data_IF_485984976337
#
_entry.id   IF_485984976337
#
_cell.length_a   1.000
_cell.length_b   1.000
_cell.length_c   1.000
_cell.angle_alpha   90.00
_cell.angle_beta   90.00
_cell.angle_gamma   90.00
#
_symmetry.space_group_name_H-M   'P 1'
#
loop_
_entity.id
_entity.type
_entity.pdbx_description
1 polymer ?
#
# COMPACT_ATOMS: atom_id res chain seq x y z
N UNK A 1 54.88 10.80 -85.90
CA UNK A 1 53.46 11.21 -86.92
C UNK A 1 52.29 11.60 -85.96
N UNK A 2 52.38 13.05 -85.11
CA UNK A 2 51.30 13.42 -84.70
C UNK A 2 50.53 13.03 -83.20
N UNK A 3 50.62 13.69 -82.02
CA UNK A 3 50.20 13.56 -80.66
C UNK A 3 48.32 13.95 -81.07
N UNK A 4 47.57 12.79 -80.09
CA UNK A 4 46.28 13.69 -79.25
C UNK A 4 46.06 13.22 -78.47
N UNK A 5 46.02 13.46 -77.25
CA UNK A 5 45.35 14.25 -76.45
C UNK A 5 44.17 13.85 -75.71
N UNK A 6 44.05 13.68 -73.84
CA UNK A 6 43.19 13.18 -73.40
C UNK A 6 41.76 14.12 -74.07
N UNK A 7 40.51 13.17 -72.92
CA UNK A 7 39.50 13.63 -72.29
C UNK A 7 38.77 12.82 -71.25
N UNK A 8 38.91 12.76 -70.06
CA UNK A 8 38.44 12.02 -69.26
C UNK A 8 36.94 12.81 -69.22
N UNK A 9 35.57 12.07 -68.92
CA UNK A 9 34.72 12.12 -69.29
C UNK A 9 33.56 12.10 -67.33
N UNK A 10 34.22 12.67 -66.48
CA UNK A 10 34.09 12.63 -64.68
C UNK A 10 32.64 12.79 -64.91
N UNK A 11 31.71 11.22 -64.81
CA UNK A 11 30.00 11.04 -64.57
C UNK A 11 29.72 11.70 -63.03
N UNK A 12 28.90 12.47 -62.79
CA UNK A 12 28.63 12.83 -61.07
C UNK A 12 27.83 11.94 -60.70
N UNK A 13 28.25 11.27 -59.71
CA UNK A 13 27.80 10.00 -58.45
C UNK A 13 26.34 11.01 -58.34
N UNK A 14 24.72 11.14 -58.49
CA UNK A 14 24.37 11.08 -58.08
C UNK A 14 24.00 10.67 -56.51
N UNK A 15 24.92 11.40 -55.43
CA UNK A 15 24.75 10.87 -53.71
C UNK A 15 23.11 10.80 -53.48
N UNK A 16 22.16 9.90 -53.88
CA UNK A 16 20.88 9.86 -53.05
C UNK A 16 20.86 10.29 -51.31
N UNK A 17 20.76 11.72 -51.24
CA UNK A 17 20.55 12.18 -49.70
C UNK A 17 19.30 11.41 -49.66
N UNK A 18 19.26 10.43 -48.59
CA UNK A 18 18.32 9.80 -47.64
C UNK A 18 17.70 10.39 -46.28
N UNK A 19 17.10 11.77 -47.04
CA UNK A 19 16.25 12.57 -45.90
C UNK A 19 15.71 11.33 -44.91
N UNK A 20 16.73 11.22 -43.66
CA UNK A 20 16.02 10.64 -42.81
C UNK A 20 14.87 11.94 -41.85
N UNK A 21 13.72 11.36 -42.24
CA UNK A 21 12.46 11.59 -41.94
C UNK A 21 12.64 11.88 -40.29
N UNK A 22 13.08 13.15 -39.91
CA UNK A 22 12.86 13.28 -38.48
C UNK A 22 10.96 13.14 -38.15
N UNK A 23 10.76 11.98 -37.49
CA UNK A 23 9.68 11.78 -36.51
C UNK A 23 9.39 13.04 -35.97
N UNK A 24 8.40 14.03 -36.58
CA UNK A 24 8.07 14.85 -35.96
C UNK A 24 6.97 14.84 -34.68
N UNK A 25 7.28 14.48 -33.32
CA UNK A 25 6.14 14.62 -32.60
C UNK A 25 5.34 15.03 -32.34
N UNK A 26 3.73 14.30 -32.35
CA UNK A 26 2.58 15.61 -32.10
C UNK A 26 3.00 16.61 -31.14
N UNK A 27 2.33 17.78 -31.81
CA UNK A 27 2.39 19.18 -31.06
C UNK A 27 1.64 19.82 -30.81
N UNK A 28 1.10 20.04 -29.63
CA UNK A 28 -0.30 21.33 -28.97
C UNK A 28 0.40 22.09 -28.11
N UNK A 29 -0.43 23.16 -28.52
CA UNK A 29 0.10 24.41 -27.36
C UNK A 29 -0.76 24.62 -26.30
N UNK A 30 -0.20 25.91 -25.54
CA UNK A 30 -0.44 25.89 -23.85
C UNK A 30 -0.20 26.93 -23.44
N UNK A 31 -1.09 28.26 -23.46
CA UNK A 31 -0.69 29.31 -22.29
C UNK A 31 -1.01 28.88 -20.95
N UNK A 32 -2.11 28.23 -20.03
CA UNK A 32 -1.55 27.36 -19.15
C UNK A 32 -0.65 26.41 -18.63
N UNK A 33 -0.40 26.20 -17.54
CA UNK A 33 0.50 25.02 -17.02
C UNK A 33 -0.31 23.86 -17.21
N UNK A 34 -1.61 24.00 -16.07
CA UNK A 34 -2.61 23.24 -15.95
C UNK A 34 -2.84 22.41 -17.05
N UNK A 35 -3.18 21.02 -17.24
CA UNK A 35 -3.73 20.84 -18.19
C UNK A 35 -5.20 19.74 -17.55
N UNK A 36 -6.11 19.68 -18.16
CA UNK A 36 -7.71 19.14 -17.97
C UNK A 36 -7.36 17.54 -18.44
N UNK A 37 -7.44 16.23 -18.21
CA UNK A 37 -7.06 15.05 -18.40
C UNK A 37 -8.53 14.48 -18.57
N UNK A 38 -9.02 13.78 -19.82
CA UNK A 38 -10.14 12.53 -19.64
C UNK A 38 -9.58 11.48 -19.50
N UNK A 39 -9.87 10.63 -19.25
CA UNK A 39 -9.41 9.03 -19.12
C UNK A 39 -10.79 8.31 -18.95
N UNK A 40 -10.92 7.79 -20.35
CA UNK A 40 -12.69 6.99 -20.69
C UNK A 40 -13.79 8.48 -20.02
N UNK A 41 -14.46 7.70 -18.80
CA UNK A 41 -15.38 8.42 -18.61
C UNK A 41 -15.02 9.38 -17.26
N UNK A 42 -13.58 9.62 -17.03
CA UNK A 42 -13.37 10.48 -15.65
C UNK A 42 -12.84 11.60 -16.14
N UNK A 43 -13.80 12.72 -16.35
CA UNK A 43 -12.78 14.01 -16.48
C UNK A 43 -12.37 14.60 -15.02
N UNK A 44 -10.87 14.55 -15.06
CA UNK A 44 -10.62 15.75 -14.10
C UNK A 44 -9.44 17.15 -14.70
N UNK A 45 -10.45 18.21 -13.94
CA UNK A 45 -9.50 19.40 -13.92
C UNK A 45 -8.23 20.11 -13.43
N UNK A 46 -7.70 19.98 -14.33
CA UNK A 46 -6.32 21.09 -13.81
C UNK A 46 -5.38 19.57 -12.97
N UNK A 47 -5.78 18.28 -13.82
CA UNK A 47 -5.23 17.30 -12.85
C UNK A 47 -4.06 17.54 -13.09
N UNK A 48 -3.05 17.79 -14.43
CA UNK A 48 -1.85 17.78 -14.68
C UNK A 48 -1.11 18.99 -14.30
N UNK A 49 0.11 18.89 -13.92
CA UNK A 49 0.96 20.37 -14.25
C UNK A 49 2.04 19.79 -14.92
N UNK A 50 2.32 20.97 -16.39
CA UNK A 50 3.25 21.05 -16.80
C UNK A 50 4.46 20.78 -16.39
N UNK A 51 5.64 19.58 -16.64
CA UNK A 51 6.94 20.23 -15.72
C UNK A 51 7.99 19.78 -17.04
N UNK A 52 8.27 20.67 -18.07
CA UNK A 52 9.29 20.81 -18.97
C UNK A 52 10.93 20.28 -18.72
N UNK A 53 11.02 20.26 -17.46
CA UNK A 53 12.44 19.79 -17.21
C UNK A 53 12.52 18.49 -16.79
N UNK A 54 11.31 17.71 -16.81
CA UNK A 54 10.95 16.06 -16.65
C UNK A 54 10.83 15.74 -17.95
N UNK A 55 12.35 15.21 -18.76
CA UNK A 55 12.03 14.25 -20.00
C UNK A 55 12.21 13.17 -19.79
N UNK A 56 11.38 12.01 -19.91
CA UNK A 56 9.97 12.72 -20.26
C UNK A 56 9.05 13.03 -19.34
N UNK A 57 7.76 13.81 -19.47
CA UNK A 57 7.06 14.30 -18.27
C UNK A 57 6.21 13.35 -18.15
N UNK A 58 5.99 12.05 -17.37
CA UNK A 58 5.24 10.94 -18.04
C UNK A 58 3.66 10.68 -16.99
N UNK A 59 2.51 10.64 -18.11
CA UNK A 59 1.71 10.10 -17.84
C UNK A 59 1.20 8.80 -17.76
N UNK A 60 1.08 8.17 -16.39
CA UNK A 60 0.53 6.99 -16.59
C UNK A 60 -0.75 6.37 -16.35
N UNK A 61 -0.96 5.25 -17.36
CA UNK A 61 -2.67 5.05 -17.26
C UNK A 61 -2.88 3.26 -17.06
N UNK A 62 -3.91 3.22 -16.65
CA UNK A 62 -4.15 1.14 -16.60
C UNK A 62 -4.97 1.17 -17.19
N UNK A 63 -6.47 1.99 -17.72
CA UNK A 63 -6.95 1.27 -18.64
C UNK A 63 -7.38 1.19 -20.15
N UNK A 64 -6.77 -0.24 -19.95
CA UNK A 64 -6.98 -0.72 -21.55
C UNK A 64 -8.04 -0.58 -22.06
N UNK A 65 -8.07 0.16 -23.69
CA UNK A 65 -9.18 0.31 -24.58
C UNK A 65 -9.32 1.76 -24.35
N UNK A 66 -9.86 2.53 -23.36
CA UNK A 66 -10.01 3.71 -23.07
C UNK A 66 -9.33 4.88 -23.73
N UNK A 67 -9.58 5.79 -24.09
CA UNK A 67 -8.96 7.14 -24.57
C UNK A 67 -8.77 7.89 -23.40
N UNK A 68 -7.49 8.19 -22.93
CA UNK A 68 -6.67 9.20 -22.33
C UNK A 68 -6.59 10.61 -23.36
N UNK A 69 -7.17 11.77 -22.65
CA UNK A 69 -6.85 13.14 -23.56
C UNK A 69 -6.69 13.68 -22.95
N UNK A 70 -5.53 14.94 -23.54
CA UNK A 70 -5.35 16.02 -23.06
C UNK A 70 -5.72 17.40 -23.45
N UNK A 71 -6.22 17.98 -22.33
CA UNK A 71 -7.22 19.17 -22.69
C UNK A 71 -6.28 20.79 -22.51
N UNK A 72 -5.30 21.05 -23.23
CA UNK A 72 -4.69 22.31 -22.85
C UNK A 72 -5.79 23.52 -23.07
N UNK A 73 -5.73 24.26 -22.36
CA UNK A 73 -6.41 25.82 -22.93
C UNK A 73 -6.64 26.33 -24.52
N UNK A 74 -5.62 25.79 -24.97
CA UNK A 74 -5.55 25.98 -26.63
C UNK A 74 -6.16 24.76 -27.61
N UNK A 75 -5.47 23.44 -27.18
CA UNK A 75 -5.78 22.09 -28.10
C UNK A 75 -6.25 21.57 -27.16
N UNK A 76 -5.82 20.10 -28.12
CA UNK A 76 -6.38 18.49 -27.45
C UNK A 76 -5.85 17.45 -28.12
N UNK A 77 -5.14 16.71 -27.14
CA UNK A 77 -5.00 15.69 -27.95
C UNK A 77 -5.25 14.26 -26.94
N UNK A 78 -5.80 13.30 -28.10
CA UNK A 78 -6.06 11.87 -27.25
C UNK A 78 -5.01 10.36 -27.93
N UNK A 79 -5.01 9.69 -27.18
CA UNK A 79 -4.62 8.07 -27.36
C UNK A 79 -5.16 7.43 -26.84
N UNK A 80 -5.26 6.31 -27.32
CA UNK A 80 -6.10 5.04 -26.96
C UNK A 80 -5.18 3.89 -25.96
N UNK A 81 -5.48 3.48 -24.89
CA UNK A 81 -4.16 2.96 -23.98
C UNK A 81 -4.49 1.36 -24.34
N UNK A 82 -3.46 0.70 -24.88
CA UNK A 82 -2.69 -0.45 -25.07
C UNK A 82 -1.84 -0.97 -24.05
N UNK A 83 -1.64 -2.21 -24.13
CA UNK A 83 -0.76 -2.54 -22.91
C UNK A 83 1.20 -2.48 -22.91
N UNK A 84 1.08 -2.28 -24.59
CA UNK A 84 2.49 -1.69 -24.86
C UNK A 84 2.58 -0.33 -25.45
N UNK A 85 1.35 0.63 -25.18
CA UNK A 85 1.21 1.59 -25.54
C UNK A 85 2.80 2.88 -25.01
N UNK A 86 3.10 3.63 -25.61
CA UNK A 86 4.03 4.39 -25.71
C UNK A 86 3.56 5.32 -26.91
N UNK A 87 3.36 6.85 -26.08
CA UNK A 87 2.96 7.63 -26.95
C UNK A 87 4.16 8.92 -26.60
N UNK A 88 4.73 9.48 -27.26
CA UNK A 88 5.10 10.76 -26.81
C UNK A 88 4.69 11.90 -27.82
N UNK A 89 5.02 12.71 -27.05
CA UNK A 89 4.34 14.46 -27.84
C UNK A 89 4.51 15.31 -27.15
N UNK A 90 4.90 16.67 -27.57
CA UNK A 90 5.32 18.00 -26.93
C UNK A 90 4.25 18.41 -27.11
N UNK A 91 3.92 19.22 -25.74
CA UNK A 91 3.14 20.66 -25.44
C UNK A 91 3.96 21.95 -25.03
N UNK A 92 3.62 22.93 -26.56
CA UNK A 92 4.25 23.87 -26.10
C UNK A 92 3.87 25.36 -25.28
N UNK A 93 4.56 25.27 -24.48
CA UNK A 93 3.48 26.36 -23.24
C UNK A 93 4.60 27.68 -23.81
N UNK A 94 3.20 28.67 -23.76
CA UNK A 94 3.88 29.58 -23.85
C UNK A 94 4.34 30.37 -25.54
N UNK A 95 4.95 29.66 -26.65
CA UNK A 95 5.38 29.73 -27.31
C UNK A 95 6.97 29.54 -27.69
N UNK A 96 7.44 28.93 -26.54
CA UNK A 96 8.93 29.21 -25.67
C UNK A 96 9.49 27.43 -24.94
N UNK A 97 8.60 27.44 -24.39
CA UNK A 97 8.94 26.35 -23.40
C UNK A 97 7.87 25.16 -23.96
N UNK A 98 8.98 23.69 -23.57
CA UNK A 98 8.05 22.50 -24.12
C UNK A 98 8.33 21.52 -23.41
N UNK A 99 7.33 20.93 -22.85
CA UNK A 99 6.90 19.94 -21.97
C UNK A 99 7.07 18.71 -22.88
N UNK A 100 8.15 17.92 -22.82
CA UNK A 100 8.34 16.71 -23.57
C UNK A 100 7.37 15.35 -22.64
N UNK A 101 6.21 14.90 -23.27
CA UNK A 101 5.30 14.67 -22.79
C UNK A 101 5.13 12.81 -23.35
N UNK A 102 4.89 12.30 -22.32
CA UNK A 102 4.70 10.49 -22.55
C UNK A 102 3.15 9.79 -21.55
N UNK A 103 2.65 9.71 -22.81
CA UNK A 103 1.39 8.60 -21.95
C UNK A 103 1.66 6.83 -22.29
N UNK A 104 1.90 6.41 -21.07
CA UNK A 104 2.22 5.14 -21.43
C UNK A 104 0.97 3.99 -20.27
N UNK A 105 1.07 2.88 -20.69
CA UNK A 105 0.27 2.32 -19.90
C UNK A 105 1.60 1.59 -18.67
N UNK A 106 0.57 1.53 -17.54
CA UNK A 106 0.61 0.97 -16.22
C UNK A 106 -0.02 0.03 -15.44
N UNK A 107 0.09 -1.15 -15.25
CA UNK A 107 -1.00 -1.64 -14.43
C UNK A 107 -1.40 -0.83 -13.23
N UNK A 108 -3.11 -1.55 -13.33
CA UNK A 108 -3.40 -0.74 -11.48
C UNK A 108 -2.54 -1.51 -10.71
N UNK A 109 -2.43 -0.50 -9.39
CA UNK A 109 -2.26 -1.83 -8.20
C UNK A 109 -3.28 -2.86 -7.81
N UNK A 110 -4.16 -2.69 -8.38
CA UNK A 110 -4.90 -4.29 -8.06
C UNK A 110 -4.76 -5.31 -9.37
N UNK A 111 -4.33 -4.92 -10.37
CA UNK A 111 -4.05 -5.56 -11.57
C UNK A 111 -2.48 -6.21 -11.04
N UNK A 112 -1.83 -5.33 -10.58
CA UNK A 112 -0.56 -5.84 -10.19
C UNK A 112 -0.81 -6.95 -8.94
N UNK A 113 -1.71 -6.75 -8.17
CA UNK A 113 -2.06 -7.67 -7.11
C UNK A 113 -3.11 -9.10 -7.35
N UNK A 114 -3.78 -9.22 -8.93
CA UNK A 114 -3.93 -10.16 -9.63
C UNK A 114 -2.59 -11.01 -9.92
N UNK A 115 -2.11 -9.88 -10.35
CA UNK A 115 -0.81 -10.77 -10.57
C UNK A 115 -0.03 -11.54 -9.62
N UNK A 116 -0.29 -11.18 -8.58
CA UNK A 116 0.38 -11.82 -7.25
C UNK A 116 -0.69 -13.11 -6.16
N UNK A 117 -1.52 -14.14 -7.02
CA UNK A 117 -2.11 -14.98 -6.46
C UNK A 117 -1.53 -16.31 -5.98
N UNK A 118 -0.76 -16.22 -6.58
CA UNK A 118 0.01 -17.97 -6.15
C UNK A 118 0.75 -17.42 -5.19
N UNK A 119 0.55 -18.28 -4.38
CA UNK A 119 1.35 -18.82 -3.07
C UNK A 119 1.86 -20.35 -3.18
N UNK A 120 3.20 -20.57 -2.34
CA UNK A 120 3.24 -22.09 -2.35
C UNK A 120 2.35 -22.19 -0.86
N UNK A 121 1.71 -23.39 -0.50
CA UNK A 121 0.80 -24.34 0.01
C UNK A 121 2.24 -25.45 0.06
N UNK A 122 2.74 -25.82 -0.72
CA UNK A 122 4.04 -27.24 -0.15
C UNK A 122 5.08 -26.49 0.50
N UNK A 123 5.16 -24.94 0.71
CA UNK A 123 6.49 -24.63 1.57
C UNK A 123 6.31 -24.86 2.78
N UNK A 124 7.68 -25.34 3.19
CA UNK A 124 7.30 -26.34 4.51
C UNK A 124 8.84 -25.28 5.34
N UNK A 125 9.46 -23.98 4.91
CA UNK A 125 10.26 -23.45 5.83
C UNK A 125 10.00 -23.26 7.44
N UNK A 126 10.76 -23.54 7.85
CA UNK A 126 10.59 -23.94 9.37
C UNK A 126 10.18 -22.10 10.00
N UNK A 127 9.42 -21.93 10.44
CA UNK A 127 9.05 -20.60 10.97
C UNK A 127 9.01 -20.98 12.70
N UNK A 128 8.75 -19.58 13.83
CA UNK A 128 8.60 -20.11 15.05
C UNK A 128 7.32 -20.47 15.48
N UNK A 129 6.84 -20.60 16.48
CA UNK A 129 5.36 -20.47 16.64
C UNK A 129 4.84 -19.18 17.09
N UNK A 130 3.65 -18.87 16.72
CA UNK A 130 3.09 -17.56 17.04
C UNK A 130 2.67 -17.73 18.51
N UNK A 131 2.83 -16.64 18.86
CA UNK A 131 2.49 -16.48 21.12
C UNK A 131 1.74 -15.15 21.31
N UNK A 132 0.72 -14.85 22.08
CA UNK A 132 -0.23 -14.32 22.50
C UNK A 132 0.08 -14.62 23.83
N UNK A 133 0.60 -12.48 24.60
CA UNK A 133 0.38 -12.38 25.95
C UNK A 133 -0.67 -13.11 26.86
N UNK A 134 -0.43 -13.49 27.80
CA UNK A 134 -1.46 -13.85 28.78
C UNK A 134 -2.15 -12.67 29.02
N UNK A 135 -4.09 -12.87 29.34
CA UNK A 135 -4.24 -11.71 29.94
C UNK A 135 -3.86 -11.74 31.11
N UNK A 136 -3.69 -12.60 31.86
CA UNK A 136 -3.32 -12.55 33.07
C UNK A 136 -2.45 -11.84 33.89
N UNK A 137 -1.38 -11.89 33.27
CA UNK A 137 -0.07 -11.28 33.03
C UNK A 137 -0.26 -9.72 33.92
N UNK A 138 0.59 -9.11 34.94
CA UNK A 138 0.40 -8.13 35.41
C UNK A 138 0.11 -7.36 34.47
N UNK A 139 1.02 -6.66 34.06
CA UNK A 139 1.14 -5.35 33.02
C UNK A 139 -0.46 -5.05 32.29
N UNK A 140 -1.02 -6.31 31.52
CA UNK A 140 -2.07 -6.41 30.56
C UNK A 140 -3.51 -6.16 31.74
N UNK A 141 -3.35 -6.88 32.72
CA UNK A 141 -4.73 -6.50 33.88
C UNK A 141 -4.23 -4.77 34.14
N UNK A 142 -3.00 -4.45 34.69
CA UNK A 142 -2.91 -3.41 34.98
C UNK A 142 -3.33 -1.99 33.73
N UNK A 143 -3.07 -2.67 32.37
CA UNK A 143 -3.76 -1.79 31.49
C UNK A 143 -5.21 -1.81 31.31
N UNK A 144 -5.80 -3.06 31.09
CA UNK A 144 -7.05 -3.37 31.49
C UNK A 144 -7.90 -2.23 32.08
N UNK A 145 -7.34 -2.20 33.48
CA UNK A 145 -7.78 -1.32 34.70
C UNK A 145 -7.63 -0.11 34.23
N UNK A 146 -6.65 0.27 34.31
CA UNK A 146 -6.03 1.85 33.93
C UNK A 146 -7.22 2.30 32.72
N UNK A 147 -7.20 1.62 31.59
CA UNK A 147 -8.05 2.42 30.42
C UNK A 147 -9.40 1.87 30.69
N UNK A 148 -10.09 1.17 31.53
CA UNK A 148 -11.07 0.81 31.49
C UNK A 148 -11.65 -0.11 30.58
N UNK A 149 -10.94 -0.78 29.76
CA UNK A 149 -11.24 -1.57 28.60
C UNK A 149 -12.52 -2.49 29.02
N UNK A 150 -13.06 -3.12 29.90
CA UNK A 150 -14.45 -3.84 30.02
C UNK A 150 -15.52 -2.87 29.85
N UNK A 151 -14.99 -1.45 30.02
CA UNK A 151 -16.66 -0.90 30.05
C UNK A 151 -16.32 -0.04 28.74
N UNK A 152 -15.27 -0.08 27.84
CA UNK A 152 -15.27 0.19 26.84
C UNK A 152 -15.98 -1.09 25.09
N UNK A 153 -15.35 -2.08 26.03
CA UNK A 153 -15.53 -3.08 25.28
C UNK A 153 -17.15 -3.68 25.68
N UNK A 154 -17.71 -3.49 26.57
CA UNK A 154 -18.82 -3.25 26.91
C UNK A 154 -19.66 -4.65 27.33
N UNK A 155 -20.79 -5.02 26.96
CA UNK A 155 -21.31 -6.75 27.65
C UNK A 155 -21.98 -6.98 26.28
N UNK A 156 -21.75 -6.81 25.15
CA UNK A 156 -22.19 -7.27 23.51
C UNK A 156 -21.73 -8.08 23.23
N UNK A 157 -21.90 -9.47 22.03
CA UNK A 157 -20.93 -10.39 21.96
C UNK A 157 -19.89 -10.27 21.51
N UNK A 158 -19.24 -11.16 21.33
CA UNK A 158 -17.42 -10.66 20.76
C UNK A 158 -17.10 -10.13 20.04
N UNK A 159 -18.05 -9.86 18.41
CA UNK A 159 -17.81 -9.36 17.70
C UNK A 159 -17.62 -7.73 17.87
N UNK A 160 -19.21 -6.97 18.46
CA UNK A 160 -19.25 -6.12 19.35
C UNK A 160 -18.49 -5.48 20.23
N UNK A 161 -17.56 -6.41 21.15
CA UNK A 161 -16.93 -5.62 21.51
C UNK A 161 -15.72 -5.37 20.65
N UNK A 162 -14.83 -6.52 19.51
CA UNK A 162 -13.84 -5.67 19.07
C UNK A 162 -14.29 -4.57 18.70
N UNK A 163 -15.14 -4.58 17.68
CA UNK A 163 -15.43 -3.76 16.83
C UNK A 163 -16.08 -2.41 18.09
N UNK A 164 -16.24 -2.37 19.21
CA UNK A 164 -16.12 -1.49 20.05
C UNK A 164 -14.92 -0.55 20.90
N UNK A 165 -14.08 -1.35 20.41
CA UNK A 165 -12.28 -0.93 20.98
C UNK A 165 -11.72 -0.28 19.47
N UNK A 166 -11.79 -0.78 17.95
CA UNK A 166 -11.07 0.03 17.52
C UNK A 166 -12.26 1.25 17.07
N UNK A 167 -13.71 1.34 17.60
CA UNK A 167 -14.21 2.43 17.34
C UNK A 167 -13.76 3.30 18.51
N UNK A 168 -13.29 2.96 19.80
CA UNK A 168 -12.56 3.47 20.26
C UNK A 168 -11.13 4.37 20.72
N UNK A 169 -10.46 3.46 19.63
CA UNK A 169 -9.03 3.75 19.59
C UNK A 169 -9.50 5.06 18.04
N UNK A 170 -10.24 4.50 17.21
CA UNK A 170 -10.28 5.72 16.95
C UNK A 170 -10.67 7.30 16.67
N UNK A 171 -11.35 6.98 17.61
CA UNK A 171 -12.14 8.46 18.17
C UNK A 171 -10.71 9.02 19.29
N UNK A 172 -10.72 8.37 20.16
CA UNK A 172 -9.80 8.57 21.11
C UNK A 172 -8.08 9.48 20.73
N UNK A 173 -7.39 8.53 19.30
CA UNK A 173 -5.73 8.89 19.03
C UNK A 173 -6.24 9.31 17.60
N UNK A 174 -6.23 10.95 17.12
CA UNK A 174 -6.01 10.88 15.65
C UNK A 174 -4.82 10.34 14.89
N UNK A 175 -5.20 10.06 13.77
CA UNK A 175 -4.21 9.59 12.57
C UNK A 175 -3.66 10.44 12.15
N UNK A 176 -1.92 10.45 12.35
CA UNK A 176 -0.76 11.61 11.86
C UNK A 176 0.47 10.71 10.98
N UNK A 177 -0.19 10.51 9.88
CA UNK A 177 1.32 9.63 8.91
C UNK A 177 2.39 10.31 8.74
N UNK A 178 2.19 11.75 9.14
CA UNK A 178 3.54 12.52 8.79
C UNK A 178 4.51 12.74 9.66
N UNK A 179 4.38 12.23 11.05
CA UNK A 179 5.36 12.32 11.92
C UNK A 179 5.33 11.07 12.77
N UNK A 180 7.08 10.33 12.70
CA UNK A 180 7.04 9.30 13.41
C UNK A 180 6.49 8.72 14.89
N UNK A 181 5.80 7.61 15.38
CA UNK A 181 5.59 7.36 16.55
C UNK A 181 6.40 8.10 18.24
N UNK A 182 6.18 7.92 19.26
CA UNK A 182 6.70 7.73 20.35
C UNK A 182 7.69 6.76 20.33
N UNK A 183 8.54 6.78 21.19
CA UNK A 183 9.82 6.33 21.59
C UNK A 183 9.52 4.85 21.91
N UNK A 184 8.79 5.07 23.04
CA UNK A 184 7.87 4.12 23.60
C UNK A 184 6.22 3.71 23.32
N UNK A 185 6.63 2.56 22.52
CA UNK A 185 5.69 1.85 21.55
C UNK A 185 4.33 1.17 22.55
N UNK A 186 4.41 1.66 23.62
CA UNK A 186 2.99 0.75 24.29
C UNK A 186 1.34 1.65 24.06
N UNK A 187 0.42 0.85 24.41
CA UNK A 187 -0.60 1.72 24.79
C UNK A 187 -0.42 2.53 25.96
N UNK A 188 -0.44 2.57 26.94
CA UNK A 188 -0.58 3.15 28.30
C UNK A 188 0.31 4.59 27.99
N UNK A 189 2.11 4.55 27.62
CA UNK A 189 2.91 5.52 27.34
C UNK A 189 2.64 6.52 25.95
N UNK A 190 1.89 5.84 24.83
CA UNK A 190 1.51 6.58 23.52
C UNK A 190 0.25 6.98 23.86
N UNK A 191 -0.63 6.89 24.62
CA UNK A 191 -2.17 7.42 24.99
C UNK A 191 -2.03 8.33 25.46
N UNK A 192 -0.44 8.32 27.16
CA UNK A 192 -0.66 9.24 27.29
C UNK A 192 -0.27 10.48 27.01
N UNK A 193 0.92 10.59 26.06
CA UNK A 193 1.83 10.95 25.24
C UNK A 193 0.69 12.05 23.90
N UNK A 194 0.01 11.13 23.31
CA UNK A 194 -1.32 11.96 22.43
C UNK A 194 -2.04 13.21 23.07
N UNK A 195 -1.96 12.48 24.54
CA UNK A 195 -3.53 13.45 25.18
C UNK A 195 -2.12 14.58 26.05
N UNK A 196 -0.85 14.59 26.39
CA UNK A 196 -0.39 15.87 27.07
C UNK A 196 0.53 16.77 25.63
N UNK A 197 0.82 15.96 24.51
CA UNK A 197 1.18 16.85 23.25
C UNK A 197 -0.10 17.23 22.45
N UNK A 198 -1.32 16.60 22.88
CA UNK A 198 -2.19 16.82 21.61
C UNK A 198 -1.48 16.50 20.25
N UNK A 199 -0.90 15.29 19.83
CA UNK A 199 -0.49 15.08 18.74
C UNK A 199 -1.49 13.37 18.67
N UNK A 200 -1.15 12.96 17.10
CA UNK A 200 -1.69 11.71 16.34
C UNK A 200 -0.25 11.06 16.13
N UNK A 201 -1.24 9.82 15.81
CA UNK A 201 -0.37 8.28 15.74
C UNK A 201 -0.35 8.25 14.55
N UNK A 202 0.73 7.41 13.89
CA UNK A 202 0.57 6.64 12.43
C UNK A 202 -0.32 5.26 12.36
N UNK A 203 0.09 4.85 11.51
CA UNK A 203 -1.26 3.20 11.21
C UNK A 203 -1.01 2.46 12.60
N UNK A 204 0.64 2.21 12.12
CA UNK A 204 1.43 1.20 13.06
C UNK A 204 1.45 1.55 14.48
N UNK A 205 1.09 2.99 15.32
CA UNK A 205 1.07 3.11 16.60
C UNK A 205 -0.42 2.76 16.69
N UNK A 206 -1.41 3.78 16.15
CA UNK A 206 -2.98 3.12 16.06
C UNK A 206 -2.97 1.74 16.22
N UNK A 207 -2.32 0.78 15.50
CA UNK A 207 -2.62 -0.75 15.34
C UNK A 207 -2.01 -1.28 16.56
N UNK A 208 -0.55 -0.68 17.28
CA UNK A 208 -0.04 -1.15 18.28
C UNK A 208 -0.93 -0.80 19.68
N UNK A 209 -1.59 0.48 19.83
CA UNK A 209 -2.25 0.54 20.87
C UNK A 209 -3.74 -0.49 21.20
N UNK A 210 -4.19 -0.73 19.80
CA UNK A 210 -5.08 -1.46 19.49
C UNK A 210 -5.16 -2.63 19.94
N UNK A 211 -4.21 -3.45 19.57
CA UNK A 211 -3.40 -4.59 19.73
C UNK A 211 -3.40 -5.12 20.81
N UNK A 212 -2.47 -4.39 21.28
CA UNK A 212 -2.35 -4.55 23.05
C UNK A 212 -3.71 -4.45 24.43
N UNK A 213 -4.80 -3.93 23.49
CA UNK A 213 -5.75 -3.66 24.03
C UNK A 213 -7.00 -4.97 24.01
N UNK A 214 -6.64 -4.94 22.87
CA UNK A 214 -7.13 -6.63 23.05
C UNK A 214 -6.41 -7.92 23.68
N UNK A 215 -4.98 -7.84 23.37
CA UNK A 215 -4.54 -8.79 24.96
C UNK A 215 -4.95 -8.77 26.06
N UNK A 216 -5.03 -7.74 26.44
CA UNK A 216 -5.37 -6.88 27.93
C UNK A 216 -6.92 -7.74 27.67
N UNK A 217 -7.57 -7.69 27.22
CA UNK A 217 -8.99 -8.79 26.99
C UNK A 217 -9.27 -10.15 26.60
N UNK A 218 -8.00 -10.76 26.60
CA UNK A 218 -7.80 -12.19 26.48
C UNK A 218 -8.08 -12.65 24.99
N UNK A 219 -8.17 -11.64 24.18
CA UNK A 219 -8.42 -11.81 22.64
C UNK A 219 -7.08 -11.44 21.71
N UNK A 220 -6.94 -12.75 20.73
CA UNK A 220 -5.84 -13.12 20.00
C UNK A 220 -5.72 -12.42 18.94
N UNK A 221 -4.77 -10.96 18.99
CA UNK A 221 -4.69 -10.13 18.17
C UNK A 221 -3.10 -10.40 17.67
N UNK A 222 -2.79 -9.62 16.41
CA UNK A 222 -1.49 -9.53 15.56
C UNK A 222 -1.76 -7.91 14.99
N UNK A 223 -0.76 -7.02 15.17
CA UNK A 223 -0.82 -6.05 14.48
C UNK A 223 -0.62 -6.61 12.78
N UNK A 224 -0.74 -6.35 11.44
CA UNK A 224 -0.02 -6.81 10.31
C UNK A 224 0.37 -5.48 9.44
N UNK A 225 1.47 -5.39 9.11
CA UNK A 225 2.24 -4.85 8.14
C UNK A 225 1.18 -5.41 6.91
N UNK A 226 0.54 -4.38 6.28
CA UNK A 226 0.27 -4.37 4.55
C UNK A 226 1.32 -3.96 3.72
N UNK A 227 1.53 -4.52 3.02
CA UNK A 227 3.06 -3.61 2.27
C UNK A 227 3.19 -3.93 0.62
N UNK A 228 3.31 -3.42 -0.18
CA UNK A 228 3.56 -3.11 -1.28
C UNK A 228 4.27 -4.05 -2.27
N UNK A 229 4.28 -4.09 -3.20
CA UNK A 229 5.42 -4.97 -4.15
C UNK A 229 6.25 -4.23 -4.29
N UNK A 230 6.59 -3.41 -4.59
CA UNK A 230 8.11 -2.49 -4.48
C UNK A 230 9.04 -2.94 -3.33
N UNK A 231 10.21 -2.36 -3.56
CA UNK A 231 10.71 -2.93 -2.51
C UNK A 231 11.59 -1.48 -1.67
N UNK A 232 10.96 -0.27 -2.93
CA UNK A 232 11.19 1.49 -2.23
C UNK A 232 9.67 1.93 -2.57
N UNK A 233 9.22 2.33 -1.17
CA UNK A 233 7.96 2.51 -1.55
C UNK A 233 7.95 3.79 -0.48
N UNK A 234 6.94 5.04 -0.31
CA UNK A 234 6.80 5.74 0.05
C UNK A 234 5.51 5.88 1.92
N UNK A 235 4.60 4.85 1.68
CA UNK A 235 3.95 4.29 2.49
C UNK A 235 3.73 2.53 2.71
N UNK A 236 3.27 2.55 3.74
CA UNK A 236 2.98 1.09 3.98
C UNK A 236 1.52 1.14 4.57
N UNK A 237 -0.06 0.01 5.20
CA UNK A 237 -0.68 0.51 5.90
C UNK A 237 -0.59 -0.40 6.95
N UNK A 238 -0.88 -0.41 8.63
CA UNK A 238 -0.76 -1.55 9.66
C UNK A 238 -2.11 -1.46 10.11
N UNK A 239 -2.85 -3.13 10.60
CA UNK A 239 -3.98 -2.92 10.71
C UNK A 239 -3.90 -3.99 11.39
N UNK A 240 -4.87 -4.00 12.49
CA UNK A 240 -5.22 -5.42 13.15
C UNK A 240 -5.65 -6.63 12.66
N UNK A 241 -5.03 -7.83 12.50
CA UNK A 241 -5.83 -9.12 12.62
C UNK A 241 -5.98 -9.94 13.84
N UNK A 242 -7.83 -9.76 14.28
CA UNK A 242 -8.37 -10.30 15.37
C UNK A 242 -8.60 -11.77 15.25
N UNK A 243 -8.82 -12.57 16.17
CA UNK A 243 -9.36 -13.98 16.50
C UNK A 243 -10.44 -14.01 16.98
N UNK A 244 -11.82 -14.24 16.09
CA UNK A 244 -13.15 -14.39 17.09
C UNK A 244 -12.71 -16.25 17.09
N UNK A 245 -13.29 -16.16 18.42
CA UNK A 245 -13.39 -17.41 18.79
C UNK A 245 -15.02 -17.60 18.21
N UNK A 246 -15.70 -16.66 18.72
CA UNK A 246 -17.41 -17.23 18.16
C UNK A 246 -17.15 -17.70 16.80
N UNK A 247 -16.65 -16.45 15.54
CA UNK A 247 -16.71 -17.05 14.30
C UNK A 247 -15.67 -17.83 14.06
N UNK A 248 -14.70 -18.23 14.69
CA UNK A 248 -13.66 -18.89 14.40
C UNK A 248 -12.52 -19.12 13.03
N UNK A 249 -12.92 -17.30 12.97
CA UNK A 249 -11.86 -17.10 11.90
C UNK A 249 -10.83 -15.33 12.11
N UNK A 250 -10.52 -15.07 11.51
CA UNK A 250 -9.31 -14.05 11.59
C UNK A 250 -10.50 -12.73 10.99
N UNK A 251 -10.45 -11.62 11.54
CA UNK A 251 -11.37 -10.78 11.38
C UNK A 251 -10.14 -9.16 10.94
N UNK A 252 -10.29 -8.32 10.06
CA UNK A 252 -9.86 -7.64 9.49
C UNK A 252 -10.26 -6.38 10.22
N UNK A 253 -9.55 -5.52 11.05
CA UNK A 253 -9.73 -4.52 12.35
C UNK A 253 -9.08 -3.21 11.80
N UNK A 254 -9.20 -2.08 11.21
CA UNK A 254 -8.46 -1.20 11.17
C UNK A 254 -9.11 0.20 11.61
N UNK A 255 -8.16 0.56 12.69
CA UNK A 255 -8.30 1.36 13.44
C UNK A 255 -8.35 3.04 13.19
N UNK A 256 -7.38 3.10 11.72
CA UNK A 256 -7.08 4.46 11.30
C UNK A 256 -8.68 4.99 10.34
N UNK A 257 -9.01 4.01 9.62
CA UNK A 257 -10.28 4.35 8.87
C UNK A 257 -11.69 3.96 9.56
N UNK A 258 -11.34 3.70 10.89
CA UNK A 258 -12.79 2.70 11.46
C UNK A 258 -13.47 1.70 10.93
N UNK A 259 -12.33 0.66 10.11
CA UNK A 259 -12.93 -0.20 9.15
C UNK A 259 -12.55 -1.37 9.65
N UNK A 260 -13.78 -2.33 9.09
CA UNK A 260 -14.18 -3.29 8.40
C UNK A 260 -14.92 -4.11 7.53
N UNK A 261 -14.72 -5.58 7.23
CA UNK A 261 -14.82 -6.09 5.77
C UNK A 261 -15.64 -6.85 5.65
N UNK A 262 -17.11 -6.76 5.17
CA UNK A 262 -17.96 -8.02 4.83
C UNK A 262 -17.95 -8.53 3.56
N UNK A 263 -18.41 -9.93 3.15
CA UNK A 263 -18.82 -9.95 2.11
C UNK A 263 -20.42 -9.75 1.91
N UNK A 264 -21.34 -10.29 0.71
CA UNK A 264 -22.60 -10.04 0.43
C UNK A 264 -23.10 -10.33 1.42
N UNK A 265 -22.75 -11.23 2.34
CA UNK A 265 -24.05 -11.64 3.45
C UNK A 265 -24.01 -11.19 4.89
N UNK A 266 -22.73 -9.87 4.77
CA UNK A 266 -23.04 -9.46 6.02
C UNK A 266 -21.85 -9.74 6.77
N UNK A 267 -20.91 -11.16 6.31
CA UNK A 267 -20.31 -12.01 7.12
C UNK A 267 -18.61 -11.26 7.28
N UNK A 268 -18.14 -10.69 8.52
CA UNK A 268 -16.55 -10.42 8.51
C UNK A 268 -15.59 -11.08 8.09
N UNK A 269 -15.03 -10.66 7.44
CA UNK A 269 -13.45 -11.11 6.77
C UNK A 269 -12.00 -10.61 7.06
N UNK A 270 -10.98 -11.93 7.30
CA UNK A 270 -9.81 -11.77 7.46
C UNK A 270 -8.93 -10.90 6.47
N UNK A 271 -8.17 -10.50 6.69
CA UNK A 271 -6.90 -10.16 5.41
C UNK A 271 -6.52 -11.10 4.61
N UNK A 272 -6.20 -12.48 4.68
CA UNK A 272 -6.76 -13.28 3.59
C UNK A 272 -7.64 -13.30 2.54
N UNK A 273 -8.74 -13.53 3.27
CA UNK A 273 -10.09 -13.67 2.46
C UNK A 273 -10.43 -12.30 1.38
N UNK A 274 -10.24 -11.41 2.06
CA UNK A 274 -10.46 -9.76 1.30
C UNK A 274 -9.48 -9.72 0.19
N UNK A 275 -8.48 -9.91 0.35
CA UNK A 275 -7.39 -10.20 -0.69
C UNK A 275 -7.68 -11.08 -1.65
N UNK A 276 -7.94 -12.13 -1.34
CA UNK A 276 -8.13 -13.61 -2.15
C UNK A 276 -9.63 -12.48 -3.40
N UNK A 277 -10.33 -12.36 -2.11
CA UNK A 277 -12.16 -11.94 -3.32
C UNK A 277 -11.92 -10.25 -4.09
N UNK A 278 -10.91 -10.11 -3.99
CA UNK A 278 -9.91 -8.37 -4.57
C UNK A 278 -9.50 -9.31 -5.96
N UNK A 279 -8.43 -10.50 -5.70
CA UNK A 279 -8.53 -10.68 -6.60
C UNK A 279 -9.51 -11.45 -8.12
N UNK A 280 -10.27 -12.20 -7.42
CA UNK A 280 -11.10 -12.80 -7.92
C UNK A 280 -12.02 -11.96 -9.03
N UNK A 281 -12.12 -11.01 -8.35
CA UNK A 281 -13.06 -9.73 -8.21
C UNK A 281 -14.18 -9.95 -7.84
N UNK A 282 -15.04 -10.57 -6.33
CA UNK A 282 -15.37 -11.05 -5.75
C UNK A 282 -16.23 -9.60 -4.86
N UNK A 283 -17.22 -9.51 -4.73
CA UNK A 283 -18.11 -8.41 -3.74
C UNK A 283 -17.38 -8.28 -2.41
N UNK A 284 -17.08 -7.13 -2.29
CA UNK A 284 -16.44 -6.70 -0.86
C UNK A 284 -17.54 -5.62 -0.06
N UNK A 285 -18.07 -5.74 1.17
CA UNK A 285 -18.97 -4.37 1.74
C UNK A 285 -17.71 -3.71 2.40
N UNK A 286 -17.40 -2.22 2.24
CA UNK A 286 -16.65 -1.49 3.56
C UNK A 286 -18.01 -1.09 4.30
N UNK A 287 -17.40 -0.92 5.67
CA UNK A 287 -18.82 -0.39 6.59
C UNK A 287 -19.22 1.13 6.26
N UNK A 288 -20.39 1.16 6.53
CA UNK A 288 -20.87 2.29 6.07
C UNK A 288 -20.32 3.75 6.58
N UNK A 289 -19.61 3.15 7.95
CA UNK A 289 -19.30 4.38 9.12
C UNK A 289 -17.63 4.94 9.00
N UNK A 290 -17.05 3.61 7.86
CA UNK A 290 -15.83 4.18 7.61
C UNK A 290 -15.56 5.33 7.50
N UNK A 291 -14.42 5.77 8.01
CA UNK A 291 -14.04 7.13 7.67
C UNK A 291 -12.66 7.63 8.48
N UNK A 292 -12.16 8.40 8.04
CA UNK A 292 -10.34 9.29 7.88
C UNK A 292 -10.64 10.02 9.59
N UNK A 293 -10.98 9.89 11.03
CA UNK A 293 -11.14 10.16 11.89
C UNK A 293 -11.88 11.59 12.31
N UNK A 294 -13.03 11.76 11.19
CA UNK A 294 -13.75 12.17 11.23
C UNK A 294 -14.21 13.60 9.71
N UNK A 295 -12.76 13.58 9.43
CA UNK A 295 -11.98 14.10 8.65
C UNK A 295 -12.68 13.96 7.45
N UNK A 296 -12.58 12.79 6.54
CA UNK A 296 -13.20 12.32 5.43
C UNK A 296 -13.86 11.00 5.50
N UNK A 297 -15.07 11.15 5.03
CA UNK A 297 -15.90 9.35 4.78
C UNK A 297 -14.73 8.52 3.85
N UNK A 298 -14.51 7.04 4.39
CA UNK A 298 -13.79 6.15 3.55
C UNK A 298 -14.34 5.66 2.84
N UNK A 299 -14.22 5.64 1.36
CA UNK A 299 -14.59 5.08 0.23
C UNK A 299 -14.46 3.79 0.06
N UNK A 300 -15.13 2.72 -0.63
CA UNK A 300 -14.54 1.64 -0.39
C UNK A 300 -13.70 1.58 -2.51
N UNK A 301 -13.59 2.18 -3.19
CA UNK A 301 -13.34 2.21 -4.65
C UNK A 301 -12.12 3.04 -4.33
N UNK A 302 -11.38 3.82 -3.48
CA UNK A 302 -10.16 4.48 -3.11
C UNK A 302 -9.37 3.49 -2.27
N UNK A 303 -10.34 3.07 -0.96
CA UNK A 303 -9.78 2.29 0.01
C UNK A 303 -9.31 0.75 -0.34
N UNK A 304 -10.42 0.22 -1.10
CA UNK A 304 -10.13 -1.10 -1.17
C UNK A 304 -9.25 -1.15 -2.38
N UNK A 305 -9.59 -0.91 -3.78
CA UNK A 305 -9.20 -1.21 -4.83
C UNK A 305 -7.86 0.05 -5.52
N UNK A 306 -7.99 0.63 -4.78
CA UNK A 306 -6.32 1.12 -4.92
C UNK A 306 -5.31 1.17 -3.86
N UNK A 307 -5.49 2.12 -2.73
CA UNK A 307 -4.93 2.06 -1.44
C UNK A 307 -4.34 0.54 -0.98
N UNK A 308 -5.80 -0.27 -0.64
CA UNK A 308 -5.36 -1.59 -0.16
C UNK A 308 -5.13 -2.36 -1.22
N UNK A 309 -5.40 -2.32 -2.18
CA UNK A 309 -4.84 -3.19 -3.59
C UNK A 309 -3.40 -2.89 -3.71
N UNK A 310 -2.93 -1.85 -3.20
CA UNK A 310 -1.24 -1.67 -3.46
C UNK A 310 -0.39 -2.15 -2.07
N UNK A 311 -1.38 -2.65 -0.82
CA UNK A 311 -0.92 -2.80 0.32
C UNK A 311 -1.12 -4.05 0.63
N UNK A 312 -1.71 -4.92 -0.20
CA UNK A 312 -2.54 -6.18 0.39
C UNK A 312 -1.07 -7.40 -0.52
N UNK A 313 -0.12 -6.56 -1.09
CA UNK A 313 0.46 -7.61 -1.76
C UNK A 313 1.56 -8.82 -0.91
N UNK A 314 2.22 -7.97 0.12
CA UNK A 314 3.00 -9.08 1.06
C UNK A 314 2.28 -8.80 2.18
N UNK A 315 2.57 -9.35 3.09
CA UNK A 315 2.54 -9.25 4.32
C UNK A 315 3.89 -9.69 5.64
N UNK A 316 3.81 -8.58 6.87
CA UNK A 316 4.74 -8.89 8.05
C UNK A 316 4.12 -8.75 9.04
N UNK A 317 4.49 -9.12 10.47
CA UNK A 317 3.58 -9.52 11.26
C UNK A 317 4.82 -10.05 12.23
N UNK A 318 4.67 -9.53 13.67
CA UNK A 318 5.77 -10.19 14.74
C UNK A 318 4.85 -11.25 15.13
N UNK A 319 6.06 -12.17 15.48
CA UNK A 319 6.17 -13.79 15.75
C UNK A 319 5.18 -13.54 17.07
N UNK A 320 5.46 -12.67 17.82
CA UNK A 320 5.12 -12.95 19.41
C UNK A 320 4.50 -11.39 19.61
N UNK A 321 2.97 -11.49 20.00
CA UNK A 321 2.22 -10.45 20.20
C UNK A 321 2.17 -10.05 21.74
N UNK A 322 2.50 -9.29 22.26
CA UNK A 322 3.04 -9.00 23.48
C UNK A 322 3.27 -7.16 23.38
N UNK A 323 2.70 -6.88 24.78
CA UNK A 323 2.98 -5.62 25.61
C UNK A 323 4.38 -5.41 25.14
N UNK A 324 4.59 -3.88 24.80
CA UNK A 324 5.56 -3.29 24.39
C UNK A 324 6.20 -3.98 23.31
N UNK A 325 6.07 -4.57 22.60
CA UNK A 325 7.25 -5.69 21.66
C UNK A 325 7.93 -4.69 21.41
N UNK A 326 7.40 -3.48 20.43
CA UNK A 326 8.61 -2.74 19.73
C UNK A 326 9.34 -1.30 19.99
N UNK A 327 9.11 -1.32 21.70
CA UNK A 327 9.74 -0.51 22.45
C UNK A 327 11.52 -0.71 21.98
N UNK A 328 12.28 0.28 22.01
CA UNK A 328 13.76 0.03 21.96
C UNK A 328 14.09 -0.10 22.85
N UNK A 329 14.92 -1.10 23.14
CA UNK A 329 15.55 -1.85 24.20
C UNK A 329 17.07 -2.38 23.71
N UNK A 330 17.89 -1.86 24.04
CA UNK A 330 19.17 -2.66 23.97
C UNK A 330 19.36 -3.79 23.62
N UNK A 331 20.27 -4.63 23.36
CA UNK A 331 19.65 -6.15 23.74
C UNK A 331 18.67 -6.90 22.53
N UNK A 332 17.60 -6.14 22.39
CA UNK A 332 16.03 -6.91 22.40
C UNK A 332 16.31 -7.35 20.70
N UNK A 333 15.35 -8.68 21.11
CA UNK A 333 15.30 -8.87 19.65
C UNK A 333 13.82 -9.43 19.29
N UNK A 334 13.33 -8.70 18.01
CA UNK A 334 11.93 -8.76 17.75
C UNK A 334 11.94 -9.85 16.21
N UNK A 335 11.53 -10.92 16.75
CA UNK A 335 10.70 -11.82 15.68
C UNK A 335 9.53 -11.62 14.75
N UNK A 336 9.90 -11.31 13.61
CA UNK A 336 9.16 -11.31 12.35
C UNK A 336 8.91 -12.21 11.31
N UNK A 337 7.61 -12.09 11.08
CA UNK A 337 7.46 -13.11 9.39
C UNK A 337 6.64 -12.94 8.62
N UNK A 338 7.14 -13.09 7.31
CA UNK A 338 6.45 -12.01 6.29
C UNK A 338 6.05 -12.86 5.39
N UNK A 339 5.02 -13.27 4.69
CA UNK A 339 4.15 -14.00 3.44
C UNK A 339 4.38 -13.28 2.31
N UNK A 340 5.15 -13.67 1.31
CA UNK A 340 5.67 -13.49 0.45
C UNK A 340 4.83 -14.37 -1.41
N UNK A 341 4.05 -13.30 -2.32
CA UNK A 341 3.40 -14.29 -2.91
C UNK A 341 4.85 -14.60 -3.68
N UNK A 342 4.38 -15.56 -4.89
CA UNK A 342 6.11 -16.29 -5.60
C UNK A 342 6.14 -15.40 -6.70
N UNK A 343 5.88 -14.18 -6.63
CA UNK A 343 5.84 -13.49 -8.37
C UNK A 343 6.63 -11.91 -7.29
N UNK A 344 6.95 -12.21 -6.24
CA UNK A 344 7.70 -11.26 -4.86
C UNK A 344 9.28 -11.21 -5.28
N UNK A 345 9.44 -9.80 -4.42
CA UNK A 345 10.58 -9.88 -4.81
C UNK A 345 11.49 -10.32 -3.49
N UNK A 346 12.42 -10.37 -3.21
CA UNK A 346 13.07 -10.80 -1.97
C UNK A 346 13.18 -11.98 -1.32
N UNK A 347 12.46 -12.83 -2.43
CA UNK A 347 12.33 -13.97 -1.46
C UNK A 347 13.18 -14.98 -0.77
N UNK A 348 14.65 -14.74 -0.92
CA UNK A 348 15.54 -14.86 -0.42
C UNK A 348 16.72 -14.19 0.21
N UNK A 349 17.45 -14.33 1.71
CA UNK A 349 17.40 -15.62 2.31
C UNK A 349 16.13 -15.45 2.95
N UNK A 350 15.55 -17.11 3.28
CA UNK A 350 14.35 -17.31 4.18
C UNK A 350 14.78 -16.64 5.44
N UNK A 351 15.65 -16.79 5.97
CA UNK A 351 16.14 -16.11 7.29
C UNK A 351 16.87 -15.25 7.29
N UNK A 352 16.66 -14.09 8.15
CA UNK A 352 17.87 -12.95 8.14
C UNK A 352 17.75 -12.31 9.68
N UNK A 353 19.19 -12.24 9.93
CA UNK A 353 19.23 -11.45 11.10
C UNK A 353 19.81 -10.09 10.98
N UNK A 354 19.57 -9.06 11.46
CA UNK A 354 20.44 -7.62 11.66
C UNK A 354 20.00 -6.91 12.79
N UNK A 355 21.35 -6.55 13.37
CA UNK A 355 21.39 -5.87 14.59
C UNK A 355 21.56 -4.11 14.00
N UNK A 356 20.41 -3.16 14.86
CA UNK A 356 20.40 -1.70 14.03
C UNK A 356 21.31 -1.45 15.50
N UNK A 357 22.91 -0.30 14.69
CA UNK A 357 23.67 0.03 15.88
C UNK A 357 22.78 1.13 16.98
N UNK A 358 22.00 2.13 16.48
CA UNK A 358 21.56 3.12 17.11
C UNK A 358 20.47 2.53 18.04
N UNK A 359 19.69 1.68 18.18
CA UNK A 359 18.98 1.26 18.75
C UNK A 359 19.71 -0.06 19.64
N UNK A 360 20.57 -0.48 19.06
CA UNK A 360 21.04 -1.81 20.01
C UNK A 360 20.34 -3.29 19.56
N UNK A 361 18.86 -2.99 18.62
CA UNK A 361 18.09 -3.95 19.09
C UNK A 361 18.41 -4.95 17.31
N UNK A 362 18.39 -6.24 17.61
CA UNK A 362 18.18 -7.48 16.68
C UNK A 362 16.71 -7.36 15.94
N UNK A 363 16.55 -7.75 14.33
CA UNK A 363 15.94 -8.16 14.01
C UNK A 363 15.97 -9.22 13.46
N UNK A 364 14.69 -10.29 13.76
CA UNK A 364 15.31 -11.58 12.87
C UNK A 364 13.75 -11.81 12.02
N UNK A 365 13.72 -12.02 10.60
CA UNK A 365 13.03 -12.15 9.75
C UNK A 365 12.68 -13.71 9.19
N UNK A 366 11.92 -14.25 9.49
CA UNK A 366 11.59 -15.55 8.92
C UNK A 366 10.50 -14.98 7.61
N UNK A 367 10.98 -15.61 6.34
CA UNK A 367 10.11 -15.52 5.01
C UNK A 367 9.26 -16.73 4.74
N UNK A 368 8.29 -16.83 4.44
CA UNK A 368 7.09 -17.88 3.81
C UNK A 368 6.55 -17.51 2.36
N UNK A 369 6.10 -18.25 1.64
CA UNK A 369 5.20 -18.59 1.01
C UNK A 369 4.23 -19.37 0.81
N UNK A 370 3.86 -19.53 2.57
CA UNK A 370 2.98 -20.73 2.71
C UNK A 370 2.04 -20.05 3.34
N UNK A 371 0.85 -19.46 3.27
CA UNK A 371 -0.89 -18.62 3.74
C UNK A 371 -0.89 -19.39 4.74
N UNK A 372 -0.82 -21.23 4.77
CA UNK A 372 -1.55 -21.45 5.65
C UNK A 372 -0.70 -21.45 7.15
N UNK A 373 0.59 -21.82 7.19
CA UNK A 373 2.00 -20.97 7.82
C UNK A 373 1.55 -19.67 8.50
N UNK A 374 0.71 -18.50 7.68
CA UNK A 374 0.93 -17.19 8.23
C UNK A 374 -0.02 -17.12 8.84
N UNK A 375 -1.63 -17.45 8.29
CA UNK A 375 -2.58 -17.13 8.85
C UNK A 375 -3.09 -18.11 9.90
N UNK A 376 -2.12 -18.71 10.17
CA UNK A 376 -2.47 -20.01 11.63
C UNK A 376 -3.07 -19.84 12.76
N UNK A 377 -4.27 -20.09 12.98
CA UNK A 377 -5.29 -19.79 14.50
C UNK A 377 -4.34 -20.15 15.58
N UNK A 378 -4.57 -19.55 16.82
CA UNK A 378 -4.01 -19.43 17.61
C UNK A 378 -4.17 -20.68 18.49
N UNK A 379 -3.56 -21.70 19.04
CA UNK A 379 -3.74 -22.73 19.41
C UNK A 379 -4.10 -22.04 20.97
N UNK A 380 -5.22 -23.32 21.65
CA UNK A 380 -5.98 -23.79 22.90
C UNK A 380 -7.19 -22.66 23.07
N UNK A 381 -7.80 -22.25 22.03
CA UNK A 381 -8.89 -21.11 22.16
C UNK A 381 -9.51 -21.59 21.05
#
# INVERSE_FOLDING_TARGET
MKLKILFSLTLPFLAGHFTNAQNNLPLIHATSELVDIREGQDFNKGQWTLVPEARPDVYTSSKIGQWVTFYTDMDSISFKVHKDSVYDFIILLNGKDSAYTQVRYEPSYLDVLKGAAAYDYADATPIPEYSYQDSSEAVLKTLRQELKLDSIAGGGNEVSRILNLMHWIHNLIPHDGNHDNPVVKNAMSMIRQCRQEERGLNCRGLATVLNECYLALGIPSRFVTCMPKDSVFNDCHVINMVYSSDLQKWLWIDPTHDAYIMDEHGVLLGLGEVREKLIKGETLILNPDANWNHKASTVKEYYLLEYMAKNLYRFDCPLRSTYDYETPEKGKTLDYVELIPLDGYNQSPEFSERTYEQSGMTFRIYKTNNPDQFWVRPKGK
#
